data_IF_322857118395
#
_entry.id   IF_322857118395
#
_cell.length_a   1.000
_cell.length_b   1.000
_cell.length_c   1.000
_cell.angle_alpha   90.00
_cell.angle_beta   90.00
_cell.angle_gamma   90.00
#
_symmetry.space_group_name_H-M   'P 1'
#
loop_
_entity.id
_entity.type
_entity.pdbx_description
1 polymer ?
#
# COMPACT_ATOMS: atom_id res chain seq x y z
N UNK A 1 -14.27 35.47 5.18
CA UNK A 1 -14.62 34.27 5.82
C UNK A 1 -13.28 33.58 6.19
N UNK A 2 -12.25 33.30 7.28
CA UNK A 2 -11.47 32.36 7.59
C UNK A 2 -11.67 30.99 6.52
N UNK A 3 -10.40 31.18 5.40
CA UNK A 3 -10.43 29.73 4.69
C UNK A 3 -9.58 28.63 5.62
N UNK A 4 -10.66 28.10 6.57
CA UNK A 4 -10.28 27.19 7.43
C UNK A 4 -8.89 25.80 6.36
N UNK A 5 -7.94 26.19 6.53
CA UNK A 5 -7.11 24.59 5.93
C UNK A 5 -7.43 23.36 6.38
N UNK A 6 -7.88 22.48 5.53
CA UNK A 6 -7.82 21.54 5.47
C UNK A 6 -7.48 20.50 6.83
N UNK A 7 -7.96 19.56 7.53
CA UNK A 7 -7.33 19.00 9.10
C UNK A 7 -6.07 18.27 8.13
N UNK A 8 -6.48 17.90 6.66
CA UNK A 8 -5.05 16.58 6.38
C UNK A 8 -3.98 17.80 5.20
N UNK A 9 -4.22 19.02 5.54
CA UNK A 9 -3.06 19.80 4.29
C UNK A 9 -2.03 19.18 4.32
N UNK A 10 -1.27 19.34 5.54
CA UNK A 10 0.32 18.83 5.89
C UNK A 10 0.02 17.36 5.42
N UNK A 11 -0.89 16.25 5.21
CA UNK A 11 -0.45 14.98 4.81
C UNK A 11 -0.33 14.53 3.61
N UNK A 12 -0.92 15.61 2.89
CA UNK A 12 -1.56 16.05 1.32
C UNK A 12 -0.49 16.01 0.48
N UNK A 13 0.10 17.42 1.09
CA UNK A 13 1.45 17.83 0.89
C UNK A 13 2.60 17.10 0.89
N UNK A 14 2.62 16.54 2.15
CA UNK A 14 3.98 15.31 2.16
C UNK A 14 3.84 14.27 1.13
N UNK A 15 2.72 13.40 0.94
CA UNK A 15 2.65 12.38 -0.37
C UNK A 15 2.60 13.20 -1.13
N UNK A 16 2.58 13.90 -1.74
CA UNK A 16 2.68 15.27 -3.16
C UNK A 16 4.14 15.09 -3.38
N UNK A 17 4.75 15.32 -2.01
CA UNK A 17 6.14 16.13 -1.99
C UNK A 17 7.16 14.60 -2.20
N UNK A 18 6.37 13.17 -2.05
CA UNK A 18 7.49 12.40 -1.76
C UNK A 18 7.04 11.58 -3.27
N UNK A 19 5.50 11.37 -3.60
CA UNK A 19 5.50 11.15 -5.23
C UNK A 19 6.08 11.99 -6.30
N UNK A 20 6.73 13.18 -6.02
CA UNK A 20 7.64 13.99 -6.29
C UNK A 20 8.80 13.44 -6.62
N UNK A 21 9.69 13.34 -5.76
CA UNK A 21 10.75 12.90 -5.57
C UNK A 21 10.95 11.41 -6.13
N UNK A 22 10.43 10.53 -5.64
CA UNK A 22 10.35 9.46 -5.93
C UNK A 22 9.80 8.92 -7.41
N UNK A 23 8.76 9.21 -8.01
CA UNK A 23 8.09 8.66 -9.49
C UNK A 23 8.44 10.03 -10.31
N UNK A 24 8.14 11.13 -9.70
CA UNK A 24 7.60 12.69 -11.55
C UNK A 24 9.09 13.18 -11.57
N UNK A 25 9.78 12.99 -10.55
CA UNK A 25 11.12 13.07 -11.02
C UNK A 25 11.93 13.10 -12.13
N UNK A 26 11.72 11.33 -11.95
CA UNK A 26 12.15 10.67 -12.80
C UNK A 26 11.71 10.23 -14.25
N UNK A 27 10.32 10.49 -14.19
CA UNK A 27 9.78 10.66 -16.17
C UNK A 27 10.05 11.64 -16.54
N UNK A 28 10.09 11.07 -17.98
CA UNK A 28 10.52 12.79 -19.10
C UNK A 28 8.84 12.95 -19.62
N UNK A 29 8.82 14.67 -19.72
CA UNK A 29 7.47 15.08 -20.04
C UNK A 29 7.17 14.26 -21.32
N UNK A 30 8.05 13.85 -22.15
CA UNK A 30 7.03 13.50 -23.69
C UNK A 30 6.83 11.85 -23.53
N UNK A 31 6.11 11.63 -22.38
CA UNK A 31 5.81 10.25 -21.61
C UNK A 31 5.09 9.52 -22.84
N UNK A 32 5.13 8.57 -23.06
CA UNK A 32 3.59 7.58 -23.88
C UNK A 32 2.94 7.22 -22.82
N UNK A 33 1.93 7.18 -22.44
CA UNK A 33 0.61 6.38 -22.08
C UNK A 33 1.28 5.35 -21.01
N UNK A 34 1.16 4.80 -22.57
CA UNK A 34 2.08 2.97 -22.62
C UNK A 34 3.00 2.97 -21.78
N UNK A 35 3.91 4.01 -22.00
CA UNK A 35 5.53 3.73 -20.85
C UNK A 35 5.03 4.24 -19.39
N UNK A 36 3.87 5.24 -19.30
CA UNK A 36 3.77 5.88 -17.96
C UNK A 36 3.27 4.80 -17.48
N UNK A 37 2.06 3.69 -17.65
CA UNK A 37 1.32 2.36 -17.21
C UNK A 37 2.29 1.34 -16.53
N UNK A 38 3.03 1.55 -17.84
CA UNK A 38 4.63 -0.02 -17.32
C UNK A 38 5.30 1.09 -15.88
N UNK A 39 5.80 2.46 -15.94
CA UNK A 39 6.44 3.14 -14.47
C UNK A 39 5.58 3.22 -13.45
N UNK A 40 4.27 2.75 -13.79
CA UNK A 40 3.74 3.22 -12.78
C UNK A 40 2.63 1.85 -11.85
N UNK A 41 3.36 1.07 -12.21
CA UNK A 41 3.21 -0.97 -12.42
C UNK A 41 4.26 -1.34 -11.58
N UNK A 42 5.86 -0.61 -12.28
CA UNK A 42 6.44 -0.66 -11.29
C UNK A 42 7.12 -0.07 -10.06
N UNK A 43 6.17 1.17 -9.84
CA UNK A 43 6.72 1.80 -8.41
C UNK A 43 5.80 1.14 -7.82
N UNK A 44 4.48 0.69 -8.36
CA UNK A 44 3.32 0.34 -7.46
C UNK A 44 4.17 -0.75 -6.91
N UNK A 45 4.93 -1.71 -7.37
CA UNK A 45 5.51 -3.33 -6.94
C UNK A 45 6.53 -2.80 -6.13
N UNK A 46 7.42 -1.54 -6.38
CA UNK A 46 8.38 -1.35 -5.45
C UNK A 46 7.35 -1.18 -3.97
N UNK A 47 6.81 0.30 -4.27
CA UNK A 47 5.78 0.80 -3.08
C UNK A 47 5.39 -0.34 -2.12
N UNK A 48 5.04 -1.19 -2.59
CA UNK A 48 4.11 -2.40 -1.91
C UNK A 48 4.87 -3.45 -1.57
N UNK A 49 6.13 -4.08 -1.86
CA UNK A 49 6.75 -4.88 -1.78
C UNK A 49 8.33 -4.81 -1.31
N UNK A 50 8.94 -3.42 -1.28
CA UNK A 50 10.13 -3.59 -1.26
C UNK A 50 10.40 -1.95 -0.42
N UNK A 51 9.42 -1.30 -0.16
CA UNK A 51 9.76 0.02 0.41
C UNK A 51 9.64 -0.01 1.99
N UNK A 52 10.26 -0.03 2.66
CA UNK A 52 10.17 -0.03 4.31
C UNK A 52 9.77 0.85 4.97
N UNK A 53 8.80 1.29 5.34
CA UNK A 53 7.54 2.20 5.96
C UNK A 53 8.01 2.19 7.67
N UNK A 54 8.54 3.45 7.85
CA UNK A 54 9.35 4.07 8.96
C UNK A 54 7.73 3.65 10.14
N UNK A 55 6.78 4.11 9.87
CA UNK A 55 5.58 4.20 10.72
C UNK A 55 4.87 2.65 10.60
N UNK A 56 5.18 1.86 10.21
CA UNK A 56 5.10 0.23 9.93
C UNK A 56 6.46 -0.75 10.81
N UNK A 57 7.32 0.33 11.25
CA UNK A 57 8.25 -0.50 12.26
C UNK A 57 9.34 -0.76 11.28
N UNK A 58 9.34 -0.09 9.76
CA UNK A 58 10.49 -0.77 8.74
C UNK A 58 10.41 -1.49 8.09
N UNK A 59 8.61 -2.71 8.12
CA UNK A 59 7.87 -3.47 7.27
C UNK A 59 7.68 -2.79 6.10
N UNK A 60 7.32 -3.49 5.05
CA UNK A 60 7.03 -3.57 3.83
C UNK A 60 5.22 -4.01 3.86
N UNK A 61 4.15 -2.83 3.03
CA UNK A 61 3.10 -3.11 3.24
C UNK A 61 2.54 -4.62 2.54
N UNK A 62 3.11 -4.95 2.20
CA UNK A 62 2.94 -6.83 1.87
C UNK A 62 3.23 -7.94 3.06
N UNK A 63 4.22 -7.11 3.97
CA UNK A 63 4.31 -8.11 5.56
C UNK A 63 3.49 -7.61 5.99
N UNK A 64 2.87 -6.01 6.37
CA UNK A 64 1.79 -5.76 7.24
C UNK A 64 0.97 -6.21 7.06
N UNK A 65 0.25 -6.59 5.40
CA UNK A 65 -0.79 -7.22 4.97
C UNK A 65 -0.78 -9.04 5.77
N UNK A 66 0.55 -9.49 5.25
CA UNK A 66 0.51 -10.85 5.67
C UNK A 66 0.50 -11.11 7.37
N UNK A 67 1.04 -10.18 8.43
CA UNK A 67 0.97 -9.78 9.64
C UNK A 67 -0.77 -9.99 10.21
N UNK A 68 -1.48 -8.77 9.69
CA UNK A 68 -2.51 -8.62 9.78
C UNK A 68 -3.33 -10.06 9.79
N UNK A 69 -3.40 -10.68 8.60
CA UNK A 69 -4.14 -11.85 8.02
C UNK A 69 -3.73 -12.99 9.22
N UNK A 70 -2.47 -13.30 9.50
CA UNK A 70 -1.65 -14.23 10.18
C UNK A 70 -2.86 -13.56 12.11
N UNK A 71 -2.65 -12.24 12.42
CA UNK A 71 -3.10 -12.34 13.63
C UNK A 71 -4.51 -12.60 13.51
N UNK A 72 -5.53 -12.40 12.70
CA UNK A 72 -6.95 -13.02 12.67
C UNK A 72 -7.15 -13.77 12.32
N UNK A 73 -6.36 -14.80 11.82
CA UNK A 73 -5.95 -16.54 11.51
C UNK A 73 -6.33 -16.88 12.77
N UNK A 74 -4.96 -16.48 13.74
CA UNK A 74 -5.29 -16.97 14.76
C UNK A 74 -6.21 -16.82 16.34
N UNK A 75 -6.63 -15.72 16.06
CA UNK A 75 -7.97 -15.57 16.74
C UNK A 75 -9.04 -15.98 16.59
N UNK A 76 -9.11 -16.66 15.32
CA UNK A 76 -10.21 -17.61 14.60
C UNK A 76 -9.84 -18.98 15.20
N UNK A 77 -8.47 -18.91 15.51
CA UNK A 77 -8.15 -20.54 15.81
C UNK A 77 -7.87 -20.74 17.82
N UNK A 78 -8.26 -19.73 18.60
CA UNK A 78 -8.40 -19.74 19.75
C UNK A 78 -9.51 -20.59 20.15
N UNK A 79 -9.44 -21.68 20.72
CA UNK A 79 -10.38 -22.62 20.86
C UNK A 79 -11.62 -22.44 21.21
N UNK A 80 -12.33 -22.26 20.36
CA UNK A 80 -13.95 -22.34 20.44
C UNK A 80 -14.68 -23.48 19.56
N UNK A 81 -13.95 -24.57 20.15
CA UNK A 81 -14.79 -26.30 19.63
C UNK A 81 -14.49 -26.20 17.92
N UNK A 82 -13.46 -27.10 17.43
CA UNK A 82 -13.50 -27.47 16.48
C UNK A 82 -14.39 -28.38 15.20
N UNK A 83 -14.32 -26.84 14.40
CA UNK A 83 -15.08 -27.60 13.15
C UNK A 83 -14.19 -27.17 11.71
N UNK A 84 -13.75 -27.80 11.03
CA UNK A 84 -12.94 -27.68 9.86
C UNK A 84 -14.04 -27.65 8.27
N UNK A 85 -14.25 -26.54 8.34
CA UNK A 85 -14.79 -26.30 6.61
C UNK A 85 -13.39 -25.75 5.70
N UNK A 86 -12.66 -26.31 5.24
CA UNK A 86 -11.53 -25.80 3.57
C UNK A 86 -12.83 -25.43 2.21
N UNK A 87 -12.65 -23.86 1.95
CA UNK A 87 -12.00 -24.04 0.42
C UNK A 87 -12.89 -22.24 0.54
N UNK A 88 -12.20 -21.57 0.07
CA UNK A 88 -12.24 -20.65 -1.03
C UNK A 88 -11.25 -20.13 -1.83
N UNK A 89 -11.87 -20.71 -3.00
CA UNK A 89 -11.19 -20.14 -4.80
C UNK A 89 -10.82 -18.69 -4.46
N UNK A 90 -9.15 -18.72 -4.77
CA UNK A 90 -8.91 -17.13 -4.61
C UNK A 90 -9.51 -16.40 -6.31
N UNK A 91 -10.77 -15.86 -6.41
CA UNK A 91 -10.89 -14.80 -7.67
C UNK A 91 -9.93 -14.24 -7.63
N UNK A 92 -9.17 -14.22 -9.15
CA UNK A 92 -8.06 -13.15 -9.45
C UNK A 92 -8.67 -11.81 -10.20
N UNK A 93 -8.64 -10.32 -9.45
CA UNK A 93 -9.10 -9.58 -10.60
C UNK A 93 -7.53 -8.76 -10.66
#
# INVERSE_FOLDING_TARGET
MPIATPRYNGVVERVHGIDEREFYSRLNKNITVELLREKLKEYTHFYNNQRLISSLLYITIKERIKNIIASKSTISVAPKQLTIYSNIEIISI
#
